data_IF_021544094367
#
_entry.id   IF_021544094367
#
_cell.length_a   1.000
_cell.length_b   1.000
_cell.length_c   1.000
_cell.angle_alpha   90.00
_cell.angle_beta   90.00
_cell.angle_gamma   90.00
#
_symmetry.space_group_name_H-M   'P 1'
#
loop_
_entity.id
_entity.type
_entity.pdbx_description
1 polymer ?
#
# COMPACT_ATOMS: atom_id res chain seq x y z
N UNK A 1 47.88 75.72 -3.28
CA UNK A 1 48.34 76.17 -4.64
C UNK A 1 47.19 75.66 -5.30
N UNK A 2 45.78 76.03 -5.83
CA UNK A 2 45.59 76.93 -6.90
C UNK A 2 45.12 75.94 -8.05
N UNK A 3 43.83 75.91 -8.24
CA UNK A 3 43.16 76.94 -8.86
C UNK A 3 43.75 76.09 -10.92
N UNK A 4 43.12 75.82 -11.62
CA UNK A 4 41.42 76.42 -11.65
C UNK A 4 42.09 76.38 -13.88
N UNK A 5 40.81 75.66 -14.12
CA UNK A 5 40.00 76.33 -15.74
C UNK A 5 40.81 76.33 -17.00
N UNK A 6 40.02 75.59 -18.24
CA UNK A 6 39.19 75.37 -18.97
C UNK A 6 40.20 75.08 -20.37
N UNK A 7 39.58 74.23 -21.10
CA UNK A 7 39.04 74.40 -22.75
C UNK A 7 39.88 74.16 -23.78
N UNK A 8 39.69 74.20 -25.26
CA UNK A 8 38.42 73.20 -25.28
C UNK A 8 38.61 72.64 -26.72
N UNK A 9 38.11 71.42 -27.27
CA UNK A 9 37.82 71.08 -28.72
C UNK A 9 38.85 70.60 -29.50
N UNK A 10 38.54 69.60 -30.46
CA UNK A 10 37.52 68.80 -30.92
C UNK A 10 38.37 67.93 -32.15
N UNK A 11 38.27 67.04 -32.49
CA UNK A 11 37.33 65.51 -32.87
C UNK A 11 37.22 64.25 -33.20
N UNK A 12 36.02 63.36 -33.19
CA UNK A 12 35.41 62.80 -33.23
C UNK A 12 35.43 61.70 -33.82
N UNK A 13 34.90 60.35 -33.20
CA UNK A 13 33.99 59.75 -34.39
C UNK A 13 32.87 59.11 -33.20
N UNK A 14 31.78 59.01 -33.92
CA UNK A 14 30.60 58.91 -33.35
C UNK A 14 30.13 57.39 -33.30
N UNK A 15 29.87 56.52 -32.33
CA UNK A 15 28.65 56.76 -31.70
C UNK A 15 28.08 56.21 -33.06
N UNK A 16 27.45 54.15 -33.00
CA UNK A 16 26.44 53.54 -33.88
C UNK A 16 25.26 54.22 -33.05
N UNK A 17 23.68 54.60 -33.59
CA UNK A 17 22.85 54.51 -33.07
C UNK A 17 21.97 53.60 -33.04
N UNK A 18 21.13 53.38 -31.40
CA UNK A 18 20.36 52.55 -31.17
C UNK A 18 18.70 53.29 -31.59
N UNK A 19 18.36 53.47 -32.37
CA UNK A 19 17.33 54.33 -32.72
C UNK A 19 16.01 54.11 -31.65
N UNK A 20 15.65 54.99 -30.80
CA UNK A 20 14.26 55.18 -30.72
C UNK A 20 12.77 54.58 -30.89
N UNK A 21 13.26 53.73 -32.05
CA UNK A 21 11.66 52.94 -32.41
C UNK A 21 11.94 51.73 -31.99
N UNK A 22 13.25 51.17 -31.71
CA UNK A 22 13.42 49.56 -30.66
C UNK A 22 12.74 49.62 -29.61
N UNK A 23 13.02 50.85 -28.52
CA UNK A 23 12.37 50.75 -27.76
C UNK A 23 10.87 51.05 -27.35
N UNK A 24 10.20 51.82 -28.21
CA UNK A 24 8.87 52.13 -28.30
C UNK A 24 8.14 50.78 -28.90
N UNK A 25 8.49 49.98 -29.89
CA UNK A 25 8.14 48.38 -30.56
C UNK A 25 8.46 47.03 -29.42
N UNK A 26 9.42 47.55 -28.56
CA UNK A 26 9.63 46.22 -27.01
C UNK A 26 8.40 46.64 -26.35
N UNK A 27 7.44 48.57 -25.95
CA UNK A 27 7.18 48.49 -24.77
C UNK A 27 6.06 47.98 -25.60
N UNK A 28 5.39 48.28 -26.77
CA UNK A 28 4.70 47.87 -26.99
C UNK A 28 4.39 46.28 -27.32
N UNK A 29 4.99 45.63 -27.16
CA UNK A 29 4.81 44.01 -27.05
C UNK A 29 4.68 43.86 -26.23
N UNK A 30 5.14 44.70 -25.04
CA UNK A 30 5.64 44.31 -23.56
C UNK A 30 4.05 44.05 -23.10
N UNK A 31 3.50 45.30 -23.69
CA UNK A 31 1.70 46.24 -22.86
C UNK A 31 0.99 44.85 -23.43
N UNK A 32 0.91 44.33 -24.47
CA UNK A 32 0.15 43.43 -25.22
C UNK A 32 0.29 41.87 -24.65
N UNK A 33 1.42 41.43 -24.06
CA UNK A 33 1.84 40.19 -23.20
C UNK A 33 0.50 40.31 -21.79
N UNK A 34 1.01 41.75 -21.48
CA UNK A 34 0.68 41.66 -19.73
C UNK A 34 -1.24 41.93 -20.33
N UNK A 35 -1.47 41.98 -21.36
CA UNK A 35 -3.29 42.44 -21.68
C UNK A 35 -3.82 40.58 -21.62
N UNK A 36 -2.97 40.12 -22.48
CA UNK A 36 -3.02 38.79 -23.02
C UNK A 36 -3.25 37.83 -21.40
N UNK A 37 -2.36 38.10 -20.77
CA UNK A 37 -2.31 37.59 -19.41
C UNK A 37 -3.36 37.82 -18.64
N UNK A 38 -3.35 38.93 -18.38
CA UNK A 38 -4.71 39.28 -17.47
C UNK A 38 -6.11 38.80 -17.92
N UNK A 39 -6.38 38.58 -19.31
CA UNK A 39 -7.79 38.31 -20.01
C UNK A 39 -7.10 36.43 -19.46
N UNK A 40 -5.92 35.84 -19.43
CA UNK A 40 -6.07 34.71 -19.15
C UNK A 40 -6.43 34.08 -17.68
N UNK A 41 -6.08 34.90 -16.67
CA UNK A 41 -6.27 35.02 -15.31
C UNK A 41 -7.41 35.44 -15.36
N UNK A 42 -8.33 35.83 -16.32
CA UNK A 42 -10.10 36.51 -15.64
C UNK A 42 -10.72 34.61 -16.65
N UNK A 43 -10.36 33.99 -17.30
CA UNK A 43 -10.85 32.93 -17.79
C UNK A 43 -10.30 31.96 -16.91
N UNK A 44 -9.42 31.82 -16.13
CA UNK A 44 -9.15 30.92 -15.39
C UNK A 44 -10.36 31.02 -14.24
N UNK A 45 -10.56 32.40 -13.48
CA UNK A 45 -11.32 32.53 -12.64
C UNK A 45 -12.64 32.35 -12.93
N UNK A 46 -13.20 32.55 -14.48
CA UNK A 46 -14.43 31.83 -14.58
C UNK A 46 -14.80 30.31 -14.51
N UNK A 47 -13.60 29.91 -15.32
CA UNK A 47 -13.66 28.38 -15.60
C UNK A 47 -13.82 27.84 -13.59
N UNK A 48 -12.92 28.55 -12.74
CA UNK A 48 -13.05 27.94 -11.48
C UNK A 48 -14.50 28.34 -11.37
N UNK A 49 -15.10 29.36 -11.57
CA UNK A 49 -16.48 29.65 -10.86
C UNK A 49 -17.33 28.82 -11.23
N UNK A 50 -17.21 28.22 -12.87
CA UNK A 50 -17.99 27.03 -13.50
C UNK A 50 -18.01 25.90 -12.86
N UNK A 51 -16.55 25.54 -12.79
CA UNK A 51 -16.73 24.40 -11.71
C UNK A 51 -17.26 24.63 -10.84
N UNK A 52 -16.86 25.48 -9.64
CA UNK A 52 -17.82 25.64 -8.37
C UNK A 52 -19.27 25.15 -8.64
N UNK A 53 -20.01 26.09 -9.66
CA UNK A 53 -21.49 25.80 -10.09
C UNK A 53 -21.61 24.11 -10.42
N UNK A 54 -21.00 23.67 -11.20
CA UNK A 54 -20.84 22.61 -11.96
C UNK A 54 -21.22 21.36 -10.47
N UNK A 55 -19.82 21.91 -9.37
CA UNK A 55 -19.65 20.82 -8.54
C UNK A 55 -21.44 20.76 -7.20
N UNK A 56 -21.87 22.15 -7.46
CA UNK A 56 -23.17 22.69 -6.72
C UNK A 56 -24.00 21.92 -7.20
N UNK A 57 -24.41 21.63 -8.35
CA UNK A 57 -25.51 21.07 -9.26
C UNK A 57 -25.33 19.65 -9.39
N UNK A 58 -24.15 19.08 -9.25
CA UNK A 58 -23.78 17.96 -8.88
C UNK A 58 -24.00 17.32 -7.47
N UNK A 59 -24.84 18.16 -6.31
CA UNK A 59 -24.22 17.85 -4.96
C UNK A 59 -25.13 16.98 -4.60
N UNK A 60 -26.43 17.35 -5.01
CA UNK A 60 -27.81 16.48 -4.87
C UNK A 60 -27.50 14.88 -5.70
N UNK A 61 -26.97 14.61 -6.59
CA UNK A 61 -26.56 13.64 -6.97
C UNK A 61 -25.16 12.92 -6.71
N UNK A 62 -24.53 13.48 -5.70
CA UNK A 62 -23.47 12.99 -4.39
C UNK A 62 -24.55 12.50 -3.26
N UNK A 63 -25.01 13.38 -2.59
CA UNK A 63 -25.83 13.06 -1.64
C UNK A 63 -26.78 11.72 -1.86
N UNK A 64 -27.32 11.67 -2.92
CA UNK A 64 -28.19 10.68 -3.27
C UNK A 64 -27.28 9.04 -3.71
N UNK A 65 -26.29 9.00 -3.92
CA UNK A 65 -25.21 8.07 -3.91
C UNK A 65 -24.82 7.97 -2.32
N UNK A 66 -24.69 8.65 -1.87
CA UNK A 66 -23.93 9.01 -0.28
C UNK A 66 -25.14 8.47 0.58
N UNK A 67 -26.65 8.87 0.23
CA UNK A 67 -28.06 8.07 0.88
C UNK A 67 -27.94 6.62 0.59
N UNK A 68 -27.28 5.82 -0.72
CA UNK A 68 -27.56 4.73 -1.21
C UNK A 68 -26.32 4.00 -0.62
N UNK A 69 -25.53 4.45 -0.72
CA UNK A 69 -24.23 3.92 -0.12
C UNK A 69 -24.07 3.77 1.61
N UNK A 70 -25.18 4.82 2.29
CA UNK A 70 -25.48 4.60 4.15
C UNK A 70 -26.30 3.99 4.30
N UNK A 71 -27.53 3.65 2.98
CA UNK A 71 -28.65 3.00 3.45
C UNK A 71 -28.49 1.24 3.10
N UNK A 72 -27.06 1.22 2.18
CA UNK A 72 -26.17 -0.02 2.31
C UNK A 72 -25.39 -0.53 3.30
N UNK A 73 -24.99 0.44 4.28
CA UNK A 73 -24.23 0.41 5.34
C UNK A 73 -24.86 0.28 6.87
N UNK A 74 -26.02 0.39 6.76
CA UNK A 74 -27.00 0.34 7.81
C UNK A 74 -27.97 -0.91 8.14
N UNK A 75 -27.25 -1.91 7.39
CA UNK A 75 -28.92 -3.24 7.37
C UNK A 75 -27.24 -4.42 6.98
N UNK A 76 -27.04 -5.42 7.89
CA UNK A 76 -26.69 -6.30 7.28
C UNK A 76 -24.91 -6.16 7.29
N UNK A 77 -24.46 -7.03 8.56
CA UNK A 77 -23.54 -8.14 9.14
C UNK A 77 -24.08 -8.97 7.69
N UNK A 78 -23.85 -9.16 6.66
CA UNK A 78 -23.67 -10.25 5.55
C UNK A 78 -22.83 -11.38 6.38
N UNK A 79 -23.65 -11.93 7.47
CA UNK A 79 -23.39 -13.33 7.57
C UNK A 79 -22.74 -13.64 5.79
N UNK A 80 -22.00 -14.92 5.84
CA UNK A 80 -21.99 -15.87 5.25
C UNK A 80 -22.19 -15.68 3.33
N UNK A 81 -21.74 -16.29 2.56
CA UNK A 81 -22.15 -16.74 1.17
C UNK A 81 -23.44 -17.76 1.47
N UNK A 82 -24.01 -17.20 0.44
CA UNK A 82 -25.53 -18.44 0.77
C UNK A 82 -25.08 -19.81 0.64
N UNK A 83 -25.56 -20.55 1.07
CA UNK A 83 -25.35 -21.96 0.98
C UNK A 83 -24.66 -22.79 -0.73
N UNK A 84 -23.57 -23.02 -0.76
CA UNK A 84 -23.23 -22.81 -2.23
C UNK A 84 -22.13 -22.16 -2.24
N UNK A 85 -21.89 -20.88 -2.29
CA UNK A 85 -20.93 -20.29 -3.21
C UNK A 85 -19.25 -20.37 -2.37
N UNK A 86 -18.48 -20.64 -3.02
CA UNK A 86 -16.78 -20.58 -3.10
C UNK A 86 -16.71 -19.28 -2.87
N UNK A 87 -15.43 -19.19 -1.22
CA UNK A 87 -14.69 -18.03 -1.22
C UNK A 87 -13.28 -17.92 -2.34
N UNK A 88 -12.79 -16.89 -2.41
CA UNK A 88 -11.54 -16.96 -3.28
C UNK A 88 -10.84 -16.29 -2.28
N UNK A 89 -9.38 -16.72 -2.95
CA UNK A 89 -8.42 -16.47 -2.10
C UNK A 89 -6.73 -15.73 -3.26
N UNK A 90 -6.41 -14.32 -3.79
CA UNK A 90 -5.75 -13.67 -4.37
C UNK A 90 -4.52 -13.90 -3.74
N UNK A 91 -3.25 -14.37 -4.86
CA UNK A 91 -2.15 -14.81 -4.07
C UNK A 91 -1.42 -13.76 -5.44
N UNK A 92 -0.35 -12.50 -5.14
CA UNK A 92 0.26 -11.84 -5.48
C UNK A 92 1.67 -12.43 -5.69
N UNK A 93 2.57 -12.96 -6.24
CA UNK A 93 3.88 -13.25 -6.15
C UNK A 93 4.72 -12.84 -7.37
N UNK A 94 5.79 -12.75 -7.00
CA UNK A 94 7.39 -11.99 -8.10
C UNK A 94 7.91 -13.17 -8.37
N UNK A 95 8.51 -13.68 -9.17
CA UNK A 95 9.25 -14.37 -9.77
C UNK A 95 10.76 -14.17 -9.88
N UNK A 96 11.87 -15.05 -9.61
CA UNK A 96 13.03 -14.95 -9.13
C UNK A 96 13.97 -15.63 -10.31
N UNK A 97 15.02 -15.10 -10.83
CA UNK A 97 15.87 -15.82 -11.65
C UNK A 97 15.93 -15.78 -13.21
N UNK A 98 14.75 -14.68 -13.60
CA UNK A 98 14.47 -14.61 -14.93
C UNK A 98 14.41 -13.22 -14.72
N UNK A 99 13.43 -12.48 -16.38
CA UNK A 99 13.23 -11.66 -16.92
C UNK A 99 11.94 -10.55 -15.40
N UNK A 100 12.10 -9.76 -15.03
CA UNK A 100 11.39 -8.88 -13.70
C UNK A 100 9.65 -9.71 -13.87
N UNK A 101 9.49 -9.93 -13.63
CA UNK A 101 7.75 -10.58 -13.66
C UNK A 101 7.17 -11.12 -12.35
N UNK A 102 5.76 -10.64 -12.09
CA UNK A 102 5.19 -11.29 -10.84
C UNK A 102 3.90 -11.56 -11.94
N UNK A 103 3.11 -12.56 -10.50
CA UNK A 103 2.05 -13.13 -11.17
C UNK A 103 1.03 -13.33 -10.16
N UNK A 104 -0.38 -13.09 -10.68
CA UNK A 104 -1.92 -13.30 -9.63
C UNK A 104 -2.51 -14.51 -9.89
N UNK A 105 -2.46 -15.41 -9.12
CA UNK A 105 -3.45 -16.25 -8.95
C UNK A 105 -4.92 -16.11 -8.19
N UNK A 106 -5.53 -16.89 -8.49
CA UNK A 106 -6.88 -17.00 -7.59
C UNK A 106 -6.85 -18.92 -7.22
N UNK A 107 -7.68 -18.58 -6.02
CA UNK A 107 -7.86 -20.28 -5.37
C UNK A 107 -8.91 -19.98 -4.69
N UNK A 108 -9.84 -20.89 -5.15
CA UNK A 108 -11.17 -21.43 -4.00
C UNK A 108 -11.40 -22.29 -3.72
N UNK A 109 -11.97 -22.31 -2.77
CA UNK A 109 -12.46 -23.12 -1.88
C UNK A 109 -14.25 -23.11 -1.31
N UNK A 110 -14.55 -24.51 -0.69
CA UNK A 110 -15.80 -24.22 -0.53
C UNK A 110 -15.63 -24.02 1.50
N UNK A 111 -16.92 -23.81 1.78
CA UNK A 111 -17.61 -23.96 3.25
C UNK A 111 -16.89 -24.72 4.24
N UNK A 112 -16.02 -25.80 3.59
CA UNK A 112 -15.43 -26.65 4.38
C UNK A 112 -14.06 -26.94 4.56
N UNK A 113 -13.82 -25.55 3.86
CA UNK A 113 -12.40 -25.17 3.56
C UNK A 113 -11.07 -26.12 2.41
N UNK A 114 -12.59 -26.73 1.56
CA UNK A 114 -11.72 -27.85 0.53
C UNK A 114 -11.43 -26.93 -0.85
N UNK A 115 -10.23 -27.35 -1.56
CA UNK A 115 -10.31 -26.79 -2.52
C UNK A 115 -11.41 -27.30 -3.61
N UNK A 116 -11.94 -26.17 -4.59
CA UNK A 116 -13.06 -26.10 -5.42
C UNK A 116 -12.66 -25.98 -6.98
N UNK A 117 -10.98 -25.28 -6.98
CA UNK A 117 -10.80 -24.97 -8.19
C UNK A 117 -10.00 -23.71 -8.55
N UNK A 118 -9.24 -22.80 -9.20
CA UNK A 118 -8.99 -22.05 -9.04
C UNK A 118 -8.85 -21.23 -10.48
N UNK A 119 -8.26 -20.01 -10.94
CA UNK A 119 -8.27 -19.14 -12.21
C UNK A 119 -7.68 -19.64 -13.26
N UNK A 120 -8.05 -20.38 -14.33
CA UNK A 120 -7.55 -21.27 -15.82
C UNK A 120 -7.56 -22.35 -15.39
N UNK A 121 -8.40 -22.98 -16.02
CA UNK A 121 -8.70 -24.51 -16.15
C UNK A 121 -7.79 -25.46 -17.07
N UNK A 122 -7.13 -26.33 -15.90
CA UNK A 122 -7.00 -27.01 -16.40
C UNK A 122 -7.06 -28.79 -16.53
N UNK A 123 -7.87 -29.69 -16.79
CA UNK A 123 -8.51 -31.04 -16.35
C UNK A 123 -8.20 -31.49 -14.55
N UNK A 124 -9.23 -31.98 -14.46
CA UNK A 124 -9.13 -33.21 -12.58
C UNK A 124 -7.64 -33.42 -13.48
N UNK A 125 -6.71 -32.97 -11.58
CA UNK A 125 -5.30 -34.06 -12.24
C UNK A 125 -5.64 -35.44 -11.81
N UNK A 126 -4.53 -36.30 -12.22
CA UNK A 126 -4.88 -37.45 -11.54
C UNK A 126 -4.25 -37.62 -10.26
N UNK A 127 -4.73 -38.80 -9.57
CA UNK A 127 -5.17 -38.79 -7.89
C UNK A 127 -4.21 -38.68 -7.10
N UNK A 128 -2.86 -38.10 -7.77
CA UNK A 128 -1.49 -38.16 -7.08
C UNK A 128 -0.51 -36.82 -7.46
N UNK A 129 -1.22 -35.98 -8.08
CA UNK A 129 -0.54 -34.82 -8.49
C UNK A 129 -1.33 -33.61 -7.99
N UNK A 130 -0.86 -32.37 -6.70
CA UNK A 130 -1.34 -31.06 -6.81
C UNK A 130 -2.17 -30.34 -7.39
N UNK A 131 -3.50 -29.83 -7.44
CA UNK A 131 -3.64 -29.09 -8.41
C UNK A 131 -2.57 -27.86 -9.30
N UNK A 132 -2.88 -27.61 -10.68
CA UNK A 132 -1.44 -26.87 -11.22
C UNK A 132 -2.54 -25.56 -10.90
N UNK A 133 -1.98 -24.24 -10.53
CA UNK A 133 -2.49 -23.29 -10.57
C UNK A 133 -2.36 -22.63 -11.82
N UNK A 134 -2.74 -21.43 -12.76
CA UNK A 134 -2.84 -21.02 -13.84
C UNK A 134 -3.06 -19.33 -13.23
N UNK A 135 -1.85 -18.37 -14.22
CA UNK A 135 -2.15 -16.80 -13.47
C UNK A 135 -3.35 -16.69 -14.37
N UNK A 136 -4.34 -15.69 -13.17
CA UNK A 136 -5.08 -14.80 -13.53
C UNK A 136 -5.10 -13.58 -14.54
N UNK A 137 -3.68 -13.12 -13.61
CA UNK A 137 -3.07 -11.89 -14.51
C UNK A 137 -1.52 -12.31 -14.64
N UNK A 138 -0.58 -11.54 -15.28
CA UNK A 138 0.58 -11.35 -15.39
C UNK A 138 1.26 -10.05 -15.13
N UNK A 139 2.34 -9.64 -14.77
CA UNK A 139 2.83 -8.27 -14.70
C UNK A 139 4.32 -8.38 -15.03
N UNK A 140 4.76 -7.43 -15.56
CA UNK A 140 5.81 -7.17 -15.84
C UNK A 140 6.40 -6.21 -15.33
N UNK A 141 7.75 -5.83 -15.00
CA UNK A 141 8.37 -4.41 -14.80
C UNK A 141 9.11 -4.28 -13.03
N UNK A 142 9.58 -5.43 -12.80
CA UNK A 142 9.66 -4.71 -11.32
C UNK A 142 10.57 -6.57 -10.78
N UNK A 143 11.19 -6.01 -9.63
CA UNK A 143 11.94 -7.30 -9.17
C UNK A 143 11.12 -7.72 -7.83
N UNK A 144 10.43 -7.09 -7.07
CA UNK A 144 9.24 -7.40 -6.27
C UNK A 144 8.19 -6.40 -6.05
N UNK A 145 7.33 -7.29 -6.07
CA UNK A 145 5.72 -6.30 -6.03
C UNK A 145 4.90 -6.35 -5.02
N UNK A 146 4.85 -4.82 -4.77
CA UNK A 146 3.97 -4.54 -3.57
C UNK A 146 2.94 -4.49 -4.04
N UNK A 147 1.90 -5.03 -2.55
CA UNK A 147 0.40 -5.36 -2.84
C UNK A 147 -0.61 -4.97 -1.94
N UNK A 148 -1.51 -3.68 -2.09
CA UNK A 148 -2.63 -3.18 -1.50
C UNK A 148 -4.05 -3.59 -1.71
N UNK A 149 -4.72 -3.64 -1.23
CA UNK A 149 -6.10 -3.60 -1.30
C UNK A 149 -6.94 -2.78 -0.66
N UNK A 150 -8.41 -1.83 -1.88
CA UNK A 150 -8.90 -0.95 -1.22
C UNK A 150 -10.10 -1.82 -1.08
N UNK A 151 -10.79 -2.35 -0.08
CA UNK A 151 -11.51 -3.04 0.40
C UNK A 151 -13.10 -2.33 -0.38
N UNK A 152 -13.53 -0.94 -0.21
CA UNK A 152 -14.71 -0.54 -0.44
C UNK A 152 -14.81 0.18 -2.41
N UNK A 153 -13.61 -0.50 -2.72
CA UNK A 153 -13.38 -0.23 -4.34
C UNK A 153 -13.62 -1.42 -5.57
N UNK A 154 -13.01 -2.59 -4.63
CA UNK A 154 -12.76 -4.08 -5.83
C UNK A 154 -11.91 -4.11 -6.59
N UNK A 155 -10.18 -3.61 -6.01
CA UNK A 155 -8.95 -2.83 -6.42
C UNK A 155 -8.22 -3.31 -5.92
N UNK A 156 -6.94 -4.15 -6.52
CA UNK A 156 -6.03 -4.21 -6.28
C UNK A 156 -4.88 -3.51 -6.50
N UNK A 157 -3.99 -2.66 -5.66
CA UNK A 157 -2.87 -2.01 -6.38
C UNK A 157 -2.05 -2.74 -6.09
N UNK A 158 -0.56 -2.18 -7.27
CA UNK A 158 0.45 -2.97 -7.35
C UNK A 158 1.03 -1.93 -7.63
N UNK A 159 2.48 -2.10 -6.70
CA UNK A 159 3.58 -1.03 -7.16
C UNK A 159 4.66 -2.05 -7.49
N UNK A 160 5.54 -2.26 -8.45
CA UNK A 160 6.77 -2.37 -8.69
C UNK A 160 7.70 -1.96 -7.67
N UNK A 161 8.46 -2.74 -7.43
CA UNK A 161 10.03 -1.78 -5.87
C UNK A 161 10.68 -2.12 -7.40
N UNK A 162 11.79 -0.57 -7.10
CA UNK A 162 12.60 -0.54 -8.05
C UNK A 162 14.02 -0.84 -6.55
N UNK A 163 15.09 -1.39 -7.10
CA UNK A 163 16.37 -1.61 -6.57
C UNK A 163 17.10 -0.65 -6.67
N UNK A 164 17.92 -0.73 -5.21
CA UNK A 164 19.15 0.44 -5.17
C UNK A 164 20.18 1.09 -6.43
N UNK A 165 20.40 -0.44 -7.09
CA UNK A 165 21.51 -0.23 -8.29
C UNK A 165 20.47 0.43 -9.35
N UNK A 166 18.91 0.15 -9.62
CA UNK A 166 18.50 0.97 -10.67
C UNK A 166 17.93 2.32 -10.12
N UNK A 167 18.09 2.66 -9.48
CA UNK A 167 18.11 3.99 -8.45
C UNK A 167 19.28 4.79 -8.61
N UNK A 168 20.42 4.11 -8.09
CA UNK A 168 21.67 4.86 -8.70
C UNK A 168 22.35 4.93 -9.89
N UNK A 169 22.07 3.78 -10.50
CA UNK A 169 22.47 4.26 -12.26
C UNK A 169 21.86 5.33 -12.79
N UNK A 170 20.69 5.78 -12.50
CA UNK A 170 20.11 6.41 -13.08
C UNK A 170 20.33 8.10 -12.59
N UNK A 171 20.83 9.01 -13.53
CA UNK A 171 20.83 10.69 -13.37
C UNK A 171 19.63 11.56 -12.67
N UNK A 172 18.24 10.60 -12.86
CA UNK A 172 17.33 10.79 -12.33
C UNK A 172 15.73 9.94 -12.22
N UNK A 173 16.41 9.12 -11.36
CA UNK A 173 15.38 7.61 -11.05
C UNK A 173 13.64 8.40 -10.73
N UNK A 174 13.23 7.32 -12.07
CA UNK A 174 11.75 7.52 -12.28
C UNK A 174 11.06 6.76 -11.34
N UNK A 175 10.29 6.93 -10.57
CA UNK A 175 9.46 5.76 -10.10
C UNK A 175 8.55 4.95 -11.17
N UNK A 176 8.97 3.13 -11.51
CA UNK A 176 8.34 2.60 -12.33
C UNK A 176 6.85 2.72 -12.15
N UNK A 177 5.85 2.61 -13.45
CA UNK A 177 4.47 2.85 -13.34
C UNK A 177 3.61 1.32 -12.82
N UNK A 178 3.02 2.15 -11.73
CA UNK A 178 1.84 0.84 -10.89
C UNK A 178 1.12 0.08 -11.95
N UNK A 179 0.54 -1.01 -11.16
CA UNK A 179 -0.91 -1.49 -11.58
C UNK A 179 -2.10 -1.31 -10.94
N UNK A 180 -2.86 -1.47 -11.52
CA UNK A 180 -4.50 -1.91 -10.52
C UNK A 180 -5.18 -2.90 -11.09
N UNK A 181 -5.30 -3.81 -10.50
CA UNK A 181 -5.95 -4.99 -10.92
C UNK A 181 -7.44 -4.67 -10.44
N UNK A 182 -8.80 -4.72 -11.48
CA UNK A 182 -10.09 -4.71 -11.25
C UNK A 182 -10.78 -6.37 -10.77
N UNK A 183 -10.68 -6.84 -9.64
CA UNK A 183 -11.33 -7.71 -8.84
C UNK A 183 -12.28 -8.42 -10.02
N UNK A 184 -13.58 -7.33 -10.11
CA UNK A 184 -14.95 -7.60 -10.70
C UNK A 184 -14.50 -7.97 -12.19
N UNK A 185 -14.25 -7.08 -12.87
CA UNK A 185 -13.98 -6.88 -14.33
C UNK A 185 -12.95 -7.76 -14.89
N UNK A 186 -11.76 -7.69 -13.87
CA UNK A 186 -10.54 -9.02 -14.57
C UNK A 186 -10.13 -8.42 -15.15
N UNK A 187 -9.39 -7.34 -15.05
CA UNK A 187 -8.72 -5.93 -15.80
C UNK A 187 -7.63 -5.12 -15.14
N UNK A 188 -6.72 -5.33 -16.22
CA UNK A 188 -5.66 -4.13 -15.48
C UNK A 188 -5.50 -3.00 -15.91
N UNK A 189 -5.11 -2.20 -15.40
CA UNK A 189 -5.32 -0.70 -15.54
C UNK A 189 -3.89 -0.15 -14.95
N UNK A 190 -3.42 0.74 -15.55
CA UNK A 190 -1.97 1.41 -15.36
C UNK A 190 -2.24 2.58 -14.29
N UNK A 191 -1.42 2.16 -13.62
CA UNK A 191 -1.35 3.51 -12.32
C UNK A 191 -0.33 4.40 -12.07
N UNK A 192 -0.16 5.65 -11.60
CA UNK A 192 0.88 5.85 -11.55
C UNK A 192 1.70 5.91 -9.76
N UNK A 193 2.62 5.84 -10.32
CA UNK A 193 3.49 5.83 -9.17
C UNK A 193 3.47 7.06 -8.21
N UNK A 194 4.09 6.83 -7.35
CA UNK A 194 4.76 7.40 -6.14
C UNK A 194 5.65 8.81 -6.84
N UNK A 195 5.94 10.04 -6.31
CA UNK A 195 6.93 10.65 -6.31
C UNK A 195 8.00 10.72 -6.31
N UNK A 196 8.39 10.24 -5.09
CA UNK A 196 9.51 9.85 -4.47
C UNK A 196 10.30 8.12 -5.12
N UNK A 197 11.39 7.84 -5.37
CA UNK A 197 11.63 6.70 -5.86
C UNK A 197 11.70 5.56 -4.50
N UNK A 198 11.53 4.17 -4.95
CA UNK A 198 10.96 3.37 -3.90
C UNK A 198 11.69 2.32 -3.67
N UNK A 199 13.08 2.07 -3.16
CA UNK A 199 13.52 1.11 -2.55
C UNK A 199 12.81 0.71 -1.30
N UNK A 200 12.72 -0.85 -1.46
CA UNK A 200 12.33 -1.71 -0.34
C UNK A 200 10.83 -1.08 0.49
N UNK A 201 10.12 0.15 0.19
CA UNK A 201 9.15 0.30 0.97
C UNK A 201 7.90 -0.81 1.34
N UNK A 202 7.16 -0.10 1.91
CA UNK A 202 5.66 -1.02 2.36
C UNK A 202 4.28 0.14 1.94
N UNK A 203 3.54 -0.67 0.84
CA UNK A 203 2.17 -0.14 0.55
C UNK A 203 1.29 -0.36 1.46
N UNK A 204 0.35 0.26 2.11
CA UNK A 204 -0.53 -0.19 3.19
C UNK A 204 -1.76 0.62 2.34
N UNK A 205 -3.13 -0.17 2.96
CA UNK A 205 -3.94 0.21 2.46
C UNK A 205 -5.41 0.57 3.93
N UNK A 206 -5.23 2.13 4.38
CA UNK A 206 -5.98 2.58 5.29
C UNK A 206 -6.90 3.49 5.06
N UNK A 207 -8.00 3.22 5.39
CA UNK A 207 -9.49 4.76 5.76
C UNK A 207 -9.31 4.55 4.63
N UNK A 208 -9.52 3.77 3.35
CA UNK A 208 -9.51 4.14 1.95
C UNK A 208 -9.00 4.76 1.07
N UNK A 209 -7.36 4.90 1.96
CA UNK A 209 -6.31 5.35 0.59
C UNK A 209 -5.31 4.37 0.81
N UNK A 210 -4.46 4.63 -0.06
CA UNK A 210 -2.99 4.04 0.07
C UNK A 210 -2.09 4.94 0.63
N UNK A 211 -1.37 4.19 1.30
CA UNK A 211 0.45 4.76 1.79
C UNK A 211 0.87 4.01 1.23
N UNK A 212 2.04 4.76 0.90
CA UNK A 212 3.46 4.26 0.61
C UNK A 212 4.77 5.16 1.70
N UNK A 213 5.33 4.01 2.15
CA UNK A 213 6.12 4.67 3.44
C UNK A 213 7.84 3.88 2.69
N UNK A 214 8.57 4.47 2.89
CA UNK A 214 9.89 4.37 2.14
C UNK A 214 10.03 2.99 3.27
N UNK A 215 11.46 2.35 3.22
CA UNK A 215 12.37 1.50 3.96
C UNK A 215 12.83 2.02 5.23
N UNK A 216 13.07 1.92 6.36
CA UNK A 216 13.79 2.49 7.40
C UNK A 216 15.03 2.49 6.90
N UNK A 217 15.45 1.40 5.40
CA UNK A 217 16.59 1.08 4.84
C UNK A 217 17.63 2.12 3.79
N UNK A 218 16.35 3.54 3.65
CA UNK A 218 16.48 4.02 2.42
C UNK A 218 17.76 4.57 3.18
N UNK A 219 18.70 5.51 2.05
CA UNK A 219 19.03 6.62 2.07
C UNK A 219 19.20 8.00 2.23
N UNK A 220 19.29 8.80 3.51
CA UNK A 220 19.02 10.45 3.14
C UNK A 220 19.52 10.54 1.99
N UNK A 221 20.09 10.34 1.32
CA UNK A 221 20.35 11.24 -0.36
C UNK A 221 19.31 11.03 -1.14
N UNK A 222 18.90 9.93 -0.85
CA UNK A 222 17.13 10.01 -1.66
C UNK A 222 16.37 11.05 -1.87
N UNK A 223 15.77 11.44 -3.10
CA UNK A 223 14.73 12.49 -3.05
C UNK A 223 13.67 12.29 -2.37
N UNK A 224 13.38 13.12 -1.22
CA UNK A 224 11.69 13.39 -1.11
C UNK A 224 11.02 13.14 -1.84
N UNK A 225 9.68 12.84 -1.48
CA UNK A 225 9.48 12.34 -0.36
C UNK A 225 9.24 10.97 -0.21
N UNK A 226 9.32 10.66 1.16
CA UNK A 226 9.65 9.70 2.11
C UNK A 226 8.27 8.44 2.14
N UNK A 227 7.17 9.40 2.60
CA UNK A 227 6.22 8.83 3.04
C UNK A 227 4.74 9.51 2.13
N UNK A 228 4.01 8.86 1.28
CA UNK A 228 3.28 9.18 0.84
C UNK A 228 1.72 9.00 0.66
N UNK A 229 0.83 9.48 0.40
CA UNK A 229 -0.77 9.29 0.29
C UNK A 229 -1.27 9.10 -1.02
N UNK A 230 -1.87 8.17 -1.65
CA UNK A 230 -2.24 7.80 -2.94
C UNK A 230 -4.24 8.72 -2.50
N UNK A 231 -4.71 9.03 -2.91
CA UNK A 231 -6.31 9.53 -3.12
C UNK A 231 -6.95 8.69 -4.37
N UNK A 232 -7.32 7.38 -4.09
CA UNK A 232 -7.93 7.10 -5.41
C UNK A 232 -9.47 7.81 -6.40
N UNK A 233 -9.80 8.57 -5.45
CA UNK A 233 -10.88 9.26 -5.84
C UNK A 233 -10.32 10.77 -6.51
N UNK A 234 -8.96 11.10 -6.53
CA UNK A 234 -8.77 12.03 -7.48
C UNK A 234 -7.66 11.96 -8.34
N UNK A 235 -6.69 10.22 -8.30
CA UNK A 235 -6.19 10.03 -9.16
C UNK A 235 -4.83 10.21 -8.36
N UNK A 236 -4.20 10.71 -7.10
CA UNK A 236 -2.93 11.17 -6.91
C UNK A 236 -2.40 10.77 -5.76
N UNK A 237 -0.85 11.00 -5.87
CA UNK A 237 -0.33 10.80 -4.99
C UNK A 237 0.10 12.21 -3.93
N UNK A 238 0.03 12.26 -2.44
CA UNK A 238 0.29 13.72 -1.78
C UNK A 238 1.24 13.12 -1.02
N UNK A 239 2.48 14.30 -0.87
CA UNK A 239 3.15 13.83 0.31
C UNK A 239 2.63 13.94 1.99
N UNK A 240 3.04 12.88 2.67
CA UNK A 240 2.06 13.08 4.04
C UNK A 240 3.14 14.37 4.71
N UNK A 241 2.63 15.27 5.45
CA UNK A 241 3.03 16.12 6.03
C UNK A 241 3.70 15.79 7.48
N UNK A 242 4.15 14.92 7.42
CA UNK A 242 5.00 14.40 8.75
C UNK A 242 6.91 14.42 8.86
N UNK A 243 7.41 14.74 10.09
CA UNK A 243 8.75 13.64 9.79
C UNK A 243 8.91 12.62 9.74
N UNK A 244 9.74 12.36 8.75
CA UNK A 244 9.97 11.19 8.58
C UNK A 244 11.02 10.61 9.69
N UNK A 245 10.32 9.49 10.08
CA UNK A 245 11.16 8.64 11.61
C UNK A 245 12.36 8.14 11.99
N UNK A 246 12.65 7.44 10.28
CA UNK A 246 13.86 6.62 9.65
C UNK A 246 15.12 7.14 9.37
N UNK A 247 14.95 8.73 9.28
CA UNK A 247 16.36 9.18 8.82
C UNK A 247 17.57 8.60 9.31
N UNK A 248 18.75 8.03 9.00
CA UNK A 248 20.03 7.95 9.59
C UNK A 248 20.74 8.96 8.51
N UNK A 249 21.57 9.56 9.48
CA UNK A 249 22.24 10.89 8.72
C UNK A 249 23.68 10.44 8.63
N UNK A 250 24.01 9.12 8.77
CA UNK A 250 25.79 8.60 8.49
C UNK A 250 25.34 7.28 7.91
N UNK A 251 26.05 6.77 6.59
CA UNK A 251 26.78 5.39 6.24
C UNK A 251 27.36 4.73 7.30
N UNK A 252 26.75 4.45 8.46
CA UNK A 252 27.63 3.85 10.21
C UNK A 252 27.69 2.13 10.06
N UNK A 253 28.47 1.63 8.81
CA UNK A 253 29.26 0.68 8.87
C UNK A 253 28.54 -0.70 9.56
N UNK A 254 27.42 -0.47 9.97
CA UNK A 254 26.61 -2.21 10.84
C UNK A 254 25.15 -1.84 10.26
N UNK A 255 24.52 -2.23 9.49
CA UNK A 255 23.13 -2.23 9.33
C UNK A 255 22.33 -2.02 10.22
N UNK A 256 21.56 -0.74 10.22
CA UNK A 256 20.07 -0.81 11.37
C UNK A 256 19.50 -1.52 10.87
N UNK A 257 19.16 -2.76 10.68
CA UNK A 257 18.30 -3.96 10.07
C UNK A 257 16.92 -4.16 9.78
N UNK A 258 16.39 -3.14 10.76
CA UNK A 258 14.97 -2.78 10.79
C UNK A 258 14.32 -2.68 9.40
N UNK A 259 13.69 -3.74 9.11
CA UNK A 259 12.36 -3.76 7.72
C UNK A 259 11.87 -3.41 8.38
N UNK A 260 10.30 -3.00 7.21
CA UNK A 260 8.46 -2.81 7.72
C UNK A 260 8.21 -4.06 6.91
N UNK A 261 8.07 -5.25 8.19
CA UNK A 261 7.28 -6.51 7.90
C UNK A 261 5.99 -6.72 7.76
N UNK A 262 5.01 -6.19 8.39
CA UNK A 262 4.01 -5.76 8.42
C UNK A 262 3.13 -4.51 9.05
N UNK A 263 2.25 -4.58 8.86
CA UNK A 263 1.10 -3.53 9.58
C UNK A 263 -0.27 -4.11 9.95
N UNK A 264 -0.92 -3.13 10.59
CA UNK A 264 -2.61 -3.16 11.42
C UNK A 264 -2.69 -1.42 11.03
N UNK A 265 -4.11 -1.48 10.29
CA UNK A 265 -5.07 -0.61 10.54
C UNK A 265 -6.11 -0.49 12.36
N UNK A 266 -6.23 0.67 12.70
CA UNK A 266 -6.73 0.51 13.65
C UNK A 266 -7.60 1.43 14.54
N UNK A 267 -8.36 2.13 15.03
CA UNK A 267 -8.60 3.21 15.77
C UNK A 267 -8.07 4.76 14.77
N UNK A 268 -8.35 5.25 13.87
CA UNK A 268 -7.57 6.30 13.74
C UNK A 268 -5.84 5.93 13.51
N UNK A 269 -5.44 4.69 13.55
CA UNK A 269 -3.86 4.63 13.35
C UNK A 269 -3.80 3.71 12.70
N UNK A 270 -2.29 3.64 12.38
CA UNK A 270 -1.12 2.77 11.17
C UNK A 270 -0.47 2.04 12.05
N UNK A 271 -0.29 0.70 13.08
CA UNK A 271 0.63 0.36 13.56
C UNK A 271 1.61 -0.20 12.64
N UNK A 272 2.77 0.11 12.47
CA UNK A 272 3.94 -0.64 11.56
C UNK A 272 5.11 -1.53 12.82
N UNK A 273 4.55 -2.68 11.95
CA UNK A 273 5.93 -3.71 12.63
C UNK A 273 6.68 -3.88 11.76
N UNK A 274 8.11 -3.73 12.82
CA UNK A 274 9.74 -3.59 11.99
C UNK A 274 10.45 -4.64 12.69
N UNK A 275 10.98 -5.65 11.63
CA UNK A 275 12.15 -6.63 12.74
C UNK A 275 13.17 -6.32 11.74
N UNK A 276 13.94 -6.99 12.41
CA UNK A 276 15.62 -7.48 11.34
C UNK A 276 15.64 -8.31 11.01
N UNK A 277 16.45 -9.17 10.07
CA UNK A 277 16.33 -10.19 9.59
C UNK A 277 16.36 -11.20 10.29
N UNK A 278 17.20 -11.23 11.33
CA UNK A 278 17.48 -12.14 12.29
C UNK A 278 16.56 -12.42 13.49
N UNK A 279 15.01 -11.50 13.41
CA UNK A 279 14.52 -11.18 14.31
C UNK A 279 15.02 -10.85 16.09
N UNK A 280 16.05 -10.63 16.31
CA UNK A 280 16.61 -10.58 16.94
C UNK A 280 16.23 -9.11 18.01
N UNK A 281 15.93 -7.95 17.04
CA UNK A 281 15.44 -6.49 17.27
C UNK A 281 13.81 -6.71 16.43
N UNK A 282 12.92 -6.08 17.55
CA UNK A 282 11.88 -5.99 16.89
C UNK A 282 10.95 -4.68 17.87
N UNK A 283 10.31 -4.05 16.61
CA UNK A 283 9.58 -2.79 17.39
C UNK A 283 8.53 -2.48 16.65
N UNK A 284 7.17 -2.14 17.19
CA UNK A 284 5.91 -1.14 16.67
C UNK A 284 6.13 0.37 16.98
N UNK A 285 5.68 0.69 15.65
CA UNK A 285 5.39 2.18 15.73
C UNK A 285 4.23 2.30 15.09
N UNK A 286 3.44 3.62 15.79
CA UNK A 286 2.04 3.68 14.91
C UNK A 286 2.13 5.05 14.42
N UNK A 287 0.99 5.58 13.45
CA UNK A 287 1.00 6.69 12.95
C UNK A 287 -0.36 6.86 13.27
N UNK A 288 -0.81 8.17 13.51
CA UNK A 288 -1.75 8.58 14.08
C UNK A 288 -2.31 9.39 12.63
N UNK A 289 -3.15 9.09 11.91
CA UNK A 289 -3.56 9.36 10.58
C UNK A 289 -4.23 10.63 10.57
N UNK A 290 -5.39 10.85 11.49
CA UNK A 290 -5.42 12.37 11.90
C UNK A 290 -4.85 13.34 12.24
N UNK A 291 -4.24 13.17 12.99
CA UNK A 291 -2.70 14.06 13.22
C UNK A 291 -1.99 14.27 12.22
N UNK A 292 -1.12 13.33 11.47
CA UNK A 292 -0.05 13.09 10.70
C UNK A 292 1.19 12.87 11.85
N UNK A 293 0.97 12.29 12.50
CA UNK A 293 2.11 12.53 13.93
C UNK A 293 2.26 10.68 14.08
N UNK A 294 3.65 10.59 14.09
CA UNK A 294 4.16 9.31 14.73
C UNK A 294 4.06 9.50 16.10
N UNK A 295 4.11 8.29 17.32
CA UNK A 295 4.64 7.91 18.32
C UNK A 295 5.16 7.03 18.94
N UNK A 296 5.64 7.01 19.87
CA UNK A 296 6.91 6.15 20.44
C UNK A 296 6.75 4.53 20.03
N UNK A 297 8.39 4.19 20.24
CA UNK A 297 8.61 2.93 19.19
C UNK A 297 8.26 1.66 20.58
N UNK A 298 7.26 1.01 20.60
CA UNK A 298 7.10 -0.21 21.24
C UNK A 298 7.72 -1.56 21.04
N UNK A 299 8.52 -1.97 21.97
CA UNK A 299 9.71 -3.14 22.30
C UNK A 299 8.51 -4.10 21.80
N UNK A 300 8.26 -5.13 21.08
CA UNK A 300 7.69 -5.74 20.75
C UNK A 300 7.30 -7.41 19.92
N UNK A 301 6.60 -8.57 19.56
CA UNK A 301 7.08 -9.65 19.03
C UNK A 301 6.81 -8.89 17.28
N UNK A 302 7.20 -9.21 16.59
CA UNK A 302 7.14 -8.57 15.40
C UNK A 302 5.78 -9.64 14.66
N UNK A 303 5.16 -8.61 14.30
CA UNK A 303 4.14 -9.48 12.91
C UNK A 303 4.25 -9.45 11.41
N UNK A 304 3.88 -10.07 10.47
CA UNK A 304 4.38 -9.77 9.01
C UNK A 304 2.86 -9.75 8.20
N UNK A 305 3.23 -9.23 7.26
CA UNK A 305 2.01 -9.12 6.39
C UNK A 305 0.89 -8.03 7.12
N UNK A 306 -0.44 -8.09 6.39
CA UNK A 306 -1.10 -7.56 7.28
C UNK A 306 -1.88 -7.97 8.20
N UNK A 307 -2.39 -7.43 9.87
CA UNK A 307 -2.81 -8.31 10.79
C UNK A 307 -4.27 -7.47 10.50
N UNK A 308 -5.08 -7.67 11.61
CA UNK A 308 -6.35 -7.38 11.23
C UNK A 308 -7.15 -7.63 12.77
N UNK A 309 -7.76 -6.47 12.97
CA UNK A 309 -8.64 -6.29 14.12
C UNK A 309 -9.93 -6.94 13.97
N UNK A 310 -10.46 -8.12 14.90
CA UNK A 310 -11.35 -8.56 14.78
C UNK A 310 -12.52 -8.08 16.08
N UNK A 311 -13.70 -8.35 16.13
CA UNK A 311 -14.71 -7.79 17.32
C UNK A 311 -14.30 -6.30 17.67
N UNK A 312 -13.81 -6.01 18.97
CA UNK A 312 -13.67 -4.65 19.04
C UNK A 312 -12.32 -4.39 18.95
N UNK A 313 -11.40 -5.29 20.24
CA UNK A 313 -9.90 -4.54 20.35
C UNK A 313 -8.96 -5.58 20.03
N UNK A 314 -9.32 -6.68 19.69
CA UNK A 314 -8.51 -8.17 19.26
C UNK A 314 -7.59 -7.88 17.99
N UNK A 315 -6.67 -7.66 17.37
CA UNK A 315 -6.18 -7.95 16.40
C UNK A 315 -5.30 -9.80 16.23
N UNK A 316 -5.45 -10.02 15.25
CA UNK A 316 -4.81 -11.50 14.37
C UNK A 316 -3.83 -11.23 13.63
N UNK A 317 -2.63 -11.84 14.14
CA UNK A 317 -1.45 -11.15 12.96
C UNK A 317 -0.66 -12.70 13.26
N UNK A 318 0.32 -12.56 11.84
CA UNK A 318 1.25 -13.62 11.93
C UNK A 318 2.89 -13.21 11.87
N UNK A 319 3.24 -14.22 12.55
CA UNK A 319 4.54 -14.38 13.40
C UNK A 319 5.34 -15.60 12.93
N UNK A 320 6.11 -15.72 11.99
CA UNK A 320 7.14 -16.99 11.78
C UNK A 320 5.99 -18.15 11.96
N UNK A 321 4.94 -18.43 11.12
CA UNK A 321 4.31 -19.86 10.95
C UNK A 321 3.19 -19.23 12.12
N UNK A 322 3.00 -18.83 13.26
CA UNK A 322 2.32 -18.84 14.67
C UNK A 322 1.68 -17.56 14.12
N UNK A 323 0.07 -17.76 14.90
CA UNK A 323 -1.11 -16.97 14.89
C UNK A 323 -0.91 -16.19 15.74
N UNK A 324 -0.97 -15.03 16.05
CA UNK A 324 -1.11 -14.03 17.52
C UNK A 324 -1.89 -13.28 17.66
N UNK A 325 -2.53 -13.60 18.69
CA UNK A 325 -3.84 -12.64 19.48
C UNK A 325 -3.43 -11.05 20.27
N UNK A 326 -3.16 -10.02 20.11
CA UNK A 326 -2.66 -9.10 20.60
C UNK A 326 -4.08 -8.15 20.96
N UNK A 327 -4.38 -7.61 22.13
CA UNK A 327 -5.33 -6.74 22.77
C UNK A 327 -4.81 -5.35 22.64
N UNK A 328 -5.66 -4.59 21.77
CA UNK A 328 -5.49 -2.74 21.67
C UNK A 328 -6.00 -2.24 22.79
N UNK A 329 -5.74 -1.52 23.38
CA UNK A 329 -5.69 -0.12 24.06
C UNK A 329 -5.43 0.68 23.73
N UNK A 330 -6.55 1.76 24.29
CA UNK A 330 -6.81 3.42 23.90
C UNK A 330 -6.39 4.04 25.25
N UNK A 331 -5.83 4.56 25.66
CA UNK A 331 -5.49 5.40 27.23
C UNK A 331 -5.38 6.76 26.19
N UNK A 332 -6.39 7.51 26.82
CA UNK A 332 -6.51 9.25 26.69
C UNK A 332 -5.27 9.63 27.93
N UNK A 333 -4.52 10.29 27.29
CA UNK A 333 -2.99 11.12 27.86
C UNK A 333 -3.76 12.39 28.11
N UNK A 334 -2.63 13.01 29.04
CA UNK A 334 -3.35 14.23 29.81
C UNK A 334 -3.44 15.52 29.03
N UNK A 335 -2.58 15.44 27.90
CA UNK A 335 -3.06 16.77 27.02
C UNK A 335 -3.71 16.22 25.35
N UNK A 336 -5.05 15.56 25.62
CA UNK A 336 -6.50 14.69 24.74
C UNK A 336 -5.29 13.94 23.11
N UNK A 337 -4.40 13.67 23.69
CA UNK A 337 -3.24 12.44 22.32
C UNK A 337 -3.95 11.32 22.93
N UNK A 338 -4.61 10.14 22.17
CA UNK A 338 -4.54 8.86 22.60
C UNK A 338 -3.82 8.40 22.23
N UNK A 339 -2.73 7.34 22.90
CA UNK A 339 -1.33 6.70 23.19
C UNK A 339 -2.21 5.39 22.41
N UNK A 340 -1.89 4.69 21.50
CA UNK A 340 -2.29 3.16 21.55
C UNK A 340 -0.92 2.41 21.86
N UNK A 341 -1.43 1.06 22.96
CA UNK A 341 -1.34 0.27 23.28
C UNK A 341 -1.44 -1.69 23.17
N UNK A 342 -0.17 -2.31 22.94
CA UNK A 342 -0.58 -3.04 22.31
C UNK A 342 -0.34 -4.30 23.88
N UNK A 343 -1.47 -5.38 24.50
CA UNK A 343 -0.80 -6.17 25.54
C UNK A 343 -0.24 -7.43 25.17
N UNK A 344 0.40 -8.17 26.10
CA UNK A 344 0.97 -9.39 25.48
C UNK A 344 0.64 -10.00 24.70
N UNK A 345 1.54 -10.68 23.60
CA UNK A 345 0.75 -11.49 22.33
C UNK A 345 0.51 -12.91 23.20
N UNK A 346 -0.96 -13.24 22.42
CA UNK A 346 -1.18 -14.45 23.06
C UNK A 346 -1.00 -15.32 21.79
N UNK A 347 0.34 -16.47 21.70
CA UNK A 347 0.10 -17.61 20.47
C UNK A 347 -1.09 -18.76 20.23
N UNK A 348 -1.95 -18.54 19.39
CA UNK A 348 -2.74 -19.54 19.41
C UNK A 348 -2.40 -20.85 19.31
N UNK A 349 -2.97 -22.11 19.74
CA UNK A 349 -2.69 -23.63 19.74
C UNK A 349 -3.52 -23.87 18.19
N UNK A 350 -3.17 -24.79 17.70
CA UNK A 350 -4.17 -25.77 16.72
C UNK A 350 -4.06 -25.75 15.77
N UNK A 351 -3.08 -24.68 15.03
CA UNK A 351 -3.01 -24.53 13.73
C UNK A 351 -1.96 -25.91 12.89
N UNK A 352 -2.66 -26.71 12.58
CA UNK A 352 -2.75 -27.74 11.55
C UNK A 352 -1.78 -27.48 10.35
N UNK A 353 -0.90 -27.68 10.29
CA UNK A 353 -0.01 -27.21 8.55
C UNK A 353 0.20 -28.56 7.94
N UNK A 354 0.14 -28.83 6.82
CA UNK A 354 0.49 -29.80 5.71
C UNK A 354 2.25 -29.96 6.09
N UNK A 355 2.79 -30.44 6.49
CA UNK A 355 4.13 -30.41 6.35
C UNK A 355 5.00 -31.38 4.79
N UNK A 356 5.60 -29.85 4.67
CA UNK A 356 5.60 -29.89 3.00
C UNK A 356 7.50 -29.45 3.28
N UNK A 357 8.22 -30.32 2.53
CA UNK A 357 9.99 -30.13 2.90
C UNK A 357 10.61 -28.99 2.10
N UNK A 358 9.89 -27.79 2.09
CA UNK A 358 10.63 -26.27 1.58
C UNK A 358 11.62 -26.14 2.92
N UNK A 359 12.70 -25.82 1.91
CA UNK A 359 13.68 -25.57 2.59
C UNK A 359 14.41 -24.12 2.89
N UNK A 360 14.26 -23.23 1.53
CA UNK A 360 14.86 -21.99 1.27
C UNK A 360 13.93 -20.76 1.60
N UNK A 361 13.76 -19.78 1.16
CA UNK A 361 13.29 -18.45 0.59
C UNK A 361 11.82 -18.31 0.91
N UNK A 362 11.60 -18.45 1.98
CA UNK A 362 10.13 -18.71 3.09
C UNK A 362 9.33 -17.84 2.94
N UNK A 363 8.15 -17.60 2.76
CA UNK A 363 7.45 -16.93 2.48
C UNK A 363 5.94 -17.46 2.73
N UNK A 364 5.21 -16.08 3.48
CA UNK A 364 4.07 -16.39 4.03
C UNK A 364 3.43 -15.20 4.50
N UNK A 365 1.94 -15.42 4.05
CA UNK A 365 0.71 -14.66 4.59
C UNK A 365 -0.65 -14.79 5.30
N UNK A 366 -1.08 -14.10 5.72
CA UNK A 366 -2.39 -14.41 6.84
C UNK A 366 -3.43 -13.28 5.96
N UNK A 367 -4.28 -14.40 5.35
CA UNK A 367 -5.57 -13.42 4.85
C UNK A 367 -7.12 -13.95 5.67
N UNK A 368 -7.59 -12.83 5.97
CA UNK A 368 -8.88 -12.80 6.55
C UNK A 368 -9.78 -12.86 5.58
N UNK A 369 -11.19 -13.46 5.99
CA UNK A 369 -12.11 -14.64 5.25
C UNK A 369 -13.48 -13.72 5.93
N UNK A 370 -13.18 -13.02 6.75
CA UNK A 370 -14.41 -12.43 7.36
C UNK A 370 -14.59 -13.03 8.90
N UNK A 371 -15.18 -12.49 9.52
CA UNK A 371 -15.54 -12.50 11.38
C UNK A 371 -14.05 -13.41 11.67
N UNK A 372 -14.54 -14.66 11.99
CA UNK A 372 -13.26 -15.45 12.80
C UNK A 372 -12.42 -16.44 11.59
N UNK A 373 -12.74 -16.51 10.60
CA UNK A 373 -12.26 -17.20 9.44
C UNK A 373 -11.06 -16.88 8.65
N UNK A 374 -9.96 -17.28 8.81
CA UNK A 374 -8.76 -16.82 7.82
C UNK A 374 -8.42 -18.13 7.19
N UNK A 375 -7.33 -18.02 6.34
CA UNK A 375 -6.33 -18.39 5.46
C UNK A 375 -5.02 -18.41 5.83
N UNK A 376 -4.56 -19.28 5.99
CA UNK A 376 -2.22 -19.35 6.10
C UNK A 376 -2.00 -19.46 4.79
N UNK A 377 -1.56 -19.04 3.97
CA UNK A 377 -0.80 -19.19 2.74
C UNK A 377 0.88 -19.41 3.17
N UNK A 378 1.40 -20.42 2.46
CA UNK A 378 2.57 -20.83 2.70
C UNK A 378 3.61 -21.35 1.69
N UNK A 379 4.76 -21.21 1.61
CA UNK A 379 5.42 -21.22 0.27
C UNK A 379 6.63 -21.06 0.33
N UNK A 380 7.92 -22.07 -0.18
CA UNK A 380 9.13 -21.57 -0.05
C UNK A 380 9.81 -23.16 -1.33
N UNK A 381 11.29 -22.72 -1.31
CA UNK A 381 11.78 -23.78 -2.43
C UNK A 381 12.51 -24.86 -1.90
N UNK A 382 12.04 -25.71 -2.81
CA UNK A 382 12.38 -26.92 -2.97
C UNK A 382 14.13 -27.81 -2.70
N UNK A 383 14.11 -28.81 -1.81
CA UNK A 383 15.86 -29.18 -1.74
C UNK A 383 16.12 -29.53 -3.53
N UNK A 384 15.08 -30.21 -4.51
CA UNK A 384 15.14 -30.51 -5.87
C UNK A 384 14.61 -29.70 -6.72
N UNK A 385 15.56 -28.69 -7.62
CA UNK A 385 15.21 -27.83 -8.49
C UNK A 385 13.95 -28.74 -9.24
N UNK A 386 13.19 -28.31 -8.90
CA UNK A 386 11.80 -28.83 -10.21
C UNK A 386 11.06 -27.40 -10.73
N UNK A 387 10.61 -27.73 -12.00
CA UNK A 387 9.72 -26.67 -12.97
C UNK A 387 8.41 -26.42 -12.27
N UNK A 388 8.62 -26.45 -10.79
CA UNK A 388 7.28 -26.72 -9.93
C UNK A 388 7.42 -25.95 -8.21
N UNK A 389 6.98 -25.08 -8.06
CA UNK A 389 6.50 -24.70 -6.82
C UNK A 389 5.73 -24.91 -5.94
N UNK A 390 5.57 -25.03 -5.00
CA UNK A 390 4.29 -25.65 -4.55
C UNK A 390 4.32 -24.65 -3.21
N UNK A 391 2.39 -24.24 -2.91
CA UNK A 391 1.82 -23.63 -2.27
C UNK A 391 1.05 -24.21 -0.94
N UNK A 392 1.60 -24.11 0.12
CA UNK A 392 0.27 -24.55 1.19
C UNK A 392 -0.30 -23.82 1.50
N UNK A 393 -1.81 -24.07 1.71
CA UNK A 393 -3.03 -23.20 1.74
C UNK A 393 -3.48 -24.02 2.97
N UNK A 394 -3.31 -23.30 4.19
CA UNK A 394 -4.58 -23.52 4.87
C UNK A 394 -5.47 -22.79 5.82
N UNK A 395 -6.93 -23.31 5.54
CA UNK A 395 -7.94 -22.67 6.30
C UNK A 395 -8.06 -23.13 8.02
N UNK A 396 -8.99 -22.07 8.27
CA UNK A 396 -9.44 -22.03 10.27
C UNK A 396 -9.87 -21.79 10.12
N UNK A 397 -10.55 -21.57 11.87
CA UNK A 397 -11.29 -20.72 12.59
C UNK A 397 -10.49 -20.51 13.48
N UNK A 398 -10.32 -19.28 14.35
CA UNK A 398 -10.49 -19.03 15.44
C UNK A 398 -11.60 -19.20 16.21
N UNK A 399 -11.69 -20.20 17.13
CA UNK A 399 -12.88 -20.35 17.77
C UNK A 399 -12.41 -19.48 19.38
N UNK A 400 -13.39 -18.58 19.85
CA UNK A 400 -13.24 -17.89 21.06
C UNK A 400 -14.68 -18.28 22.08
N UNK A 401 -14.28 -18.42 22.97
CA UNK A 401 -15.46 -19.25 24.12
C UNK A 401 -14.70 -18.65 25.59
N UNK A 402 -15.59 -19.06 26.94
CA UNK A 402 -15.22 -19.08 27.45
C UNK A 402 -13.88 -19.83 28.24
N UNK A 403 -13.46 -20.59 27.48
CA UNK A 403 -12.00 -21.17 27.42
C UNK A 403 -10.87 -20.32 27.11
N UNK A 404 -9.47 -20.83 27.01
CA UNK A 404 -8.48 -20.23 26.34
C UNK A 404 -9.27 -20.57 24.67
N UNK A 405 -8.81 -19.37 24.07
CA UNK A 405 -8.74 -19.00 21.97
C UNK A 405 -7.89 -19.87 21.33
N UNK A 406 -8.20 -20.44 20.62
CA UNK A 406 -7.35 -21.57 19.92
C UNK A 406 -7.92 -21.56 18.41
N UNK A 407 -7.28 -22.12 17.22
CA UNK A 407 -7.02 -22.26 16.28
C UNK A 407 -8.20 -23.99 15.79
N UNK A 408 -9.24 -23.88 15.43
CA UNK A 408 -9.65 -24.84 14.76
C UNK A 408 -8.97 -24.66 13.30
N UNK A 409 -8.57 -25.83 12.72
CA UNK A 409 -8.47 -26.35 11.30
C UNK A 409 -9.25 -26.81 10.69
N UNK A 410 -9.57 -25.86 9.55
CA UNK A 410 -10.46 -26.77 8.40
C UNK A 410 -10.10 -27.94 7.87
N UNK A 411 -9.67 -27.49 6.77
CA UNK A 411 -8.50 -27.90 5.81
C UNK A 411 -6.95 -27.41 5.51
N UNK A 412 -6.34 -28.60 4.88
CA UNK A 412 -4.64 -27.56 4.27
C UNK A 412 -4.66 -28.10 3.02
N UNK A 413 -4.51 -27.35 2.40
CA UNK A 413 -4.50 -27.90 0.80
C UNK A 413 -2.61 -27.45 0.24
N UNK A 414 -2.27 -28.29 -1.03
CA UNK A 414 -0.92 -28.25 -1.86
C UNK A 414 -1.64 -27.67 -3.10
N UNK A 415 -1.22 -26.14 -3.46
CA UNK A 415 -1.74 -26.36 -4.95
C UNK A 415 0.28 -26.13 -5.62
N UNK A 416 0.45 -26.50 -6.35
CA UNK A 416 1.54 -26.10 -7.37
C UNK A 416 1.65 -24.95 -8.40
N UNK A 417 2.62 -24.17 -8.60
CA UNK A 417 2.92 -23.31 -9.90
C UNK A 417 4.19 -23.79 -10.96
N UNK A 418 3.72 -23.16 -11.73
CA UNK A 418 5.01 -23.58 -12.87
C UNK A 418 5.93 -22.18 -12.87
N UNK A 419 7.20 -23.14 -12.86
CA UNK A 419 8.45 -22.14 -12.65
C UNK A 419 9.51 -21.98 -13.37
N UNK A 420 9.17 -23.30 -14.84
CA UNK A 420 10.17 -23.25 -15.39
C UNK A 420 11.18 -22.06 -16.26
N UNK A 421 10.59 -21.18 -16.58
CA UNK A 421 11.09 -20.00 -16.69
C UNK A 421 12.03 -18.91 -15.93
N UNK A 422 11.86 -19.34 -14.59
CA UNK A 422 12.75 -18.87 -13.46
C UNK A 422 13.14 -20.11 -11.97
N UNK A 423 13.80 -19.39 -11.14
CA UNK A 423 14.57 -20.29 -10.63
C UNK A 423 13.31 -20.52 -9.35
N UNK A 424 12.81 -19.42 -8.34
CA UNK A 424 11.59 -19.50 -7.47
C UNK A 424 10.42 -18.49 -7.70
N UNK A 425 9.73 -18.42 -6.84
CA UNK A 425 8.72 -17.02 -6.59
C UNK A 425 8.69 -16.77 -5.06
N UNK A 426 8.48 -15.69 -4.74
CA UNK A 426 7.85 -15.27 -3.46
C UNK A 426 6.74 -14.80 -3.33
N UNK A 427 5.66 -14.98 -2.17
CA UNK A 427 4.84 -14.56 -2.10
C UNK A 427 4.69 -13.27 -1.04
N UNK A 428 4.10 -12.02 -2.09
CA UNK A 428 4.35 -10.85 -1.33
C UNK A 428 2.85 -10.28 -0.53
N UNK A 429 1.50 -10.69 -1.15
CA UNK A 429 0.75 -10.49 -0.89
C UNK A 429 -0.32 -11.08 -1.04
N UNK A 430 -1.72 -11.17 0.02
CA UNK A 430 -2.93 -12.40 -0.55
C UNK A 430 -3.80 -11.63 -0.05
N UNK A 431 -5.38 -12.03 -0.65
CA UNK A 431 -6.20 -11.46 0.28
C UNK A 431 -7.68 -12.39 -0.54
N UNK A 432 -8.55 -12.13 0.18
CA UNK A 432 -9.97 -12.65 -0.03
C UNK A 432 -10.90 -11.29 -0.57
N UNK A 433 -11.56 -11.21 -1.63
CA UNK A 433 -12.53 -10.09 -2.22
C UNK A 433 -13.53 -10.09 -1.46
N UNK A 434 -14.35 -11.03 -1.09
CA UNK A 434 -15.36 -10.75 -0.93
C UNK A 434 -15.19 -10.61 0.72
N UNK A 435 -14.28 -11.03 1.85
CA UNK A 435 -14.14 -10.23 3.14
C UNK A 435 -13.64 -8.50 3.07
N UNK A 436 -14.75 -7.93 3.36
CA UNK A 436 -14.35 -6.47 3.80
C UNK A 436 -12.99 -6.90 5.38
N UNK A 437 -11.70 -5.80 5.17
CA UNK A 437 -10.91 -5.61 6.32
C UNK A 437 -12.02 -4.26 7.18
N UNK A 438 -12.22 -5.16 8.28
CA UNK A 438 -12.52 -4.39 9.41
C UNK A 438 -11.40 -3.34 10.14
N UNK A 439 -11.38 -2.00 9.47
CA UNK A 439 -10.96 -0.66 10.28
C UNK A 439 -11.78 -0.11 10.67
N UNK A 440 -11.35 -0.32 12.22
CA UNK A 440 -12.88 0.14 13.54
C UNK A 440 -12.18 2.05 13.09
N UNK A 441 -12.79 2.53 13.35
CA UNK A 441 -13.03 3.94 13.54
C UNK A 441 -13.26 4.38 14.86
N UNK A 442 -12.19 4.87 15.20
CA UNK A 442 -12.36 6.26 16.43
C UNK A 442 -13.29 6.81 16.58
N UNK A 443 -14.22 7.51 17.30
CA UNK A 443 -15.19 8.91 17.41
C UNK A 443 -14.54 10.31 16.59
N UNK A 444 -13.21 10.35 16.61
CA UNK A 444 -12.71 11.61 16.08
C UNK A 444 -12.59 11.24 14.35
N UNK A 445 -12.38 10.03 13.79
CA UNK A 445 -12.44 9.69 12.60
C UNK A 445 -13.84 9.73 12.30
N UNK A 446 -15.03 8.99 12.72
CA UNK A 446 -16.50 9.27 12.37
C UNK A 446 -16.48 10.62 12.10
N UNK A 447 -15.99 11.75 13.48
CA UNK A 447 -16.38 13.16 13.30
C UNK A 447 -15.98 13.97 12.23
N UNK A 448 -14.26 13.69 12.00
CA UNK A 448 -13.85 14.12 10.71
C UNK A 448 -14.39 14.03 9.34
N UNK A 449 -15.04 12.80 8.98
CA UNK A 449 -15.98 12.56 7.56
C UNK A 449 -17.02 12.97 7.75
N UNK A 450 -17.83 13.46 8.86
CA UNK A 450 -18.61 14.35 8.91
C UNK A 450 -18.32 16.20 8.70
N UNK A 451 -17.10 16.27 9.49
CA UNK A 451 -17.23 17.64 9.06
C UNK A 451 -16.78 18.13 7.10
N UNK A 452 -15.81 16.37 6.52
CA UNK A 452 -15.98 16.56 5.20
C UNK A 452 -17.16 16.77 4.43
N UNK A 453 -17.96 16.06 5.00
CA UNK A 453 -19.43 15.85 4.19
C UNK A 453 -20.07 17.22 4.23
N UNK A 454 -20.12 18.33 5.26
CA UNK A 454 -20.72 19.16 5.67
C UNK A 454 -20.09 20.10 4.76
N UNK A 455 -18.83 20.16 4.39
CA UNK A 455 -18.11 21.47 3.48
C UNK A 455 -18.23 21.08 1.93
#
# INVERSE_FOLDING_TARGET
MEGGNKSQASASVSAELTSGQDVEDLQGKLSEIEKALAEAVARRAQLHRLWKSVLEELRPLRDRVASAIVASARGAYRSFPTEGEARSVFLVVSFIGGKYSGALYEVKFNQKGEYVGGGGVCNEPPPLEPPLLEPVANFTGGYIIRGARIFNRAKLYLLPEETIDEIFELENPKSLDGFMFDTSAGSLLPLKPPKGPRPFGALVSAYGKLYYIASPKCDSSLPEPFFEMYDPSIDRWDEVPCSYPFICEYWAEYWDDLDIVGYVVCYGFILFSMCDLNQSRAQVMDFDVSTNKWHDSIPYVPFRGRGVVVGKTTIYALSSKEIMAFTVKMDEGDEGCIACSLSKPLILPGLEIIDWPFKYGLTEYLVHLGNHDFCHVWTGEQKNYTDRQYICITMFQIVVGEGESHIKTLNSTICAVDVKDFIAFKLNFSFSPESNDFEPEDERMIAMKQKKANQ
#
